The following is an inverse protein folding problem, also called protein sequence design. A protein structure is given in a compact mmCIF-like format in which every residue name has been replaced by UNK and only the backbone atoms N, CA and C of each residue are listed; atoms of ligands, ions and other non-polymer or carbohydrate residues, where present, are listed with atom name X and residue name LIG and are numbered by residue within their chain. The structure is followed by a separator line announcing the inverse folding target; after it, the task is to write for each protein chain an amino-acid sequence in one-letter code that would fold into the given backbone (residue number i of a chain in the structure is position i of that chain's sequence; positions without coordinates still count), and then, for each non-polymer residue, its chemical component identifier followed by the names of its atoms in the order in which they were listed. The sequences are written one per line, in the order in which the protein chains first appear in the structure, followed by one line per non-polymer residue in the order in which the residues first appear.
data_IF_155127076493
#
_entry.id   IF_155127076493
#
_cell.length_a   1.000
_cell.length_b   1.000
_cell.length_c   1.000
_cell.angle_alpha   90.00
_cell.angle_beta   90.00
_cell.angle_gamma   90.00
#
_symmetry.space_group_name_H-M   'P 1'
#
loop_
_entity.id
_entity.type
_entity.pdbx_description
1 polymer ?
#
# COMPACT_ATOMS: atom_id res chain seq x y z
N UNK A 1 -6.93 -9.83 -9.58
CA UNK A 1 -7.87 -9.17 -10.38
C UNK A 1 -9.46 -9.28 -10.02
N UNK A 2 -9.81 -8.55 -9.33
CA UNK A 2 -11.20 -8.93 -8.41
C UNK A 2 -11.61 -7.63 -7.44
N UNK A 3 -10.23 -7.10 -6.63
CA UNK A 3 -10.29 -5.81 -6.17
C UNK A 3 -10.45 -4.75 -6.66
N UNK A 4 -10.91 -3.60 -6.75
CA UNK A 4 -10.57 -2.11 -7.15
C UNK A 4 -9.39 -1.30 -6.79
N UNK A 5 -8.52 -1.85 -6.17
CA UNK A 5 -7.26 -1.13 -5.73
C UNK A 5 -5.86 -0.36 -6.91
N UNK A 6 -6.45 -0.02 -7.89
CA UNK A 6 -5.18 0.35 -9.30
C UNK A 6 -5.56 1.91 -8.19
N UNK A 7 -5.70 2.16 -7.16
CA UNK A 7 -5.46 3.55 -6.90
C UNK A 7 -4.61 3.67 -5.94
N UNK A 8 -4.28 2.18 -5.26
CA UNK A 8 -3.21 2.26 -4.19
C UNK A 8 -2.30 1.51 -4.96
N UNK A 9 -2.23 0.69 -5.76
CA UNK A 9 -0.83 0.43 -6.89
C UNK A 9 -0.61 1.24 -7.66
N UNK A 10 -1.29 2.24 -7.90
CA UNK A 10 -0.66 3.78 -8.58
C UNK A 10 -0.08 4.41 -7.54
N UNK A 11 -0.14 4.69 -6.35
CA UNK A 11 0.33 5.16 -5.40
C UNK A 11 1.44 4.68 -4.95
N UNK A 12 1.51 3.63 -4.88
CA UNK A 12 2.67 2.49 -4.34
C UNK A 12 4.03 2.44 -5.25
N UNK A 13 3.47 2.29 -6.13
CA UNK A 13 4.11 2.34 -7.71
C UNK A 13 4.97 3.57 -7.44
N UNK A 14 4.30 4.58 -8.07
CA UNK A 14 4.61 5.98 -7.66
C UNK A 14 6.08 6.11 -6.36
N UNK A 15 5.21 5.76 -5.12
CA UNK A 15 6.50 5.91 -4.41
C UNK A 15 8.03 5.39 -4.24
N UNK A 16 8.03 3.81 -4.89
CA UNK A 16 8.57 2.77 -5.19
C UNK A 16 9.73 3.49 -6.10
N UNK A 17 9.12 3.72 -7.46
CA UNK A 17 9.88 4.59 -8.14
C UNK A 17 10.40 5.83 -7.97
N UNK A 18 9.70 7.27 -6.81
CA UNK A 18 10.75 8.40 -6.79
C UNK A 18 11.68 7.59 -5.54
N UNK A 19 11.84 6.64 -4.85
CA UNK A 19 12.68 5.89 -3.65
C UNK A 19 13.63 5.68 -4.92
N UNK A 20 13.71 4.74 -5.81
CA UNK A 20 14.48 4.12 -6.30
C UNK A 20 14.88 5.61 -7.20
N UNK A 21 14.58 6.50 -8.35
CA UNK A 21 15.51 7.69 -8.46
C UNK A 21 16.25 8.56 -6.98
N UNK A 22 15.81 8.52 -6.33
CA UNK A 22 16.14 9.27 -5.12
C UNK A 22 17.64 8.69 -4.55
N UNK A 23 17.67 6.96 -4.27
CA UNK A 23 18.05 6.29 -3.39
C UNK A 23 19.11 5.39 -4.01
N UNK A 24 18.54 5.11 -5.45
CA UNK A 24 19.10 3.87 -6.20
C UNK A 24 18.48 2.60 -6.02
N UNK A 25 17.57 2.74 -5.01
CA UNK A 25 17.17 1.33 -4.32
C UNK A 25 15.79 0.37 -4.82
N UNK A 26 16.13 -0.14 -5.50
CA UNK A 26 14.68 -1.19 -5.11
C UNK A 26 13.69 -1.84 -4.40
N UNK A 27 12.80 -1.16 -4.06
CA UNK A 27 12.03 -1.48 -2.79
C UNK A 27 10.41 -2.50 -3.61
N UNK A 28 10.06 -3.07 -3.02
CA UNK A 28 9.24 -4.08 -3.33
C UNK A 28 8.01 -4.04 -2.04
N UNK A 29 6.97 -2.89 -1.65
CA UNK A 29 5.91 -2.37 -0.98
C UNK A 29 4.50 -3.22 -0.88
N UNK A 30 4.26 -3.33 -0.10
CA UNK A 30 2.85 -3.76 0.40
C UNK A 30 1.65 -3.05 0.39
N UNK A 31 1.44 -2.88 -0.33
CA UNK A 31 -0.23 -2.89 -0.94
C UNK A 31 -1.10 -3.36 -0.33
N UNK A 32 -1.24 -4.52 0.09
CA UNK A 32 -2.02 -5.36 1.37
C UNK A 32 -1.58 -4.33 2.65
N UNK A 33 -0.99 -3.50 3.19
CA UNK A 33 -0.75 -2.63 4.01
C UNK A 33 -1.50 -2.03 3.67
N UNK A 34 -1.30 -0.98 2.41
CA UNK A 34 -2.17 0.11 2.09
C UNK A 34 -3.84 -0.31 2.40
N UNK A 35 -4.65 -1.32 1.40
CA UNK A 35 -5.56 -1.57 1.58
C UNK A 35 -6.33 -2.21 2.94
N UNK A 36 -5.11 -2.48 3.89
CA UNK A 36 -5.60 -3.39 4.88
C UNK A 36 -5.62 -2.30 6.06
N UNK A 37 -4.69 -1.31 6.13
CA UNK A 37 -4.40 -0.60 6.96
C UNK A 37 -4.73 0.87 7.13
N UNK A 38 -5.11 1.58 5.87
CA UNK A 38 -5.32 2.80 5.90
C UNK A 38 -6.83 3.57 6.44
N UNK A 39 -6.17 4.96 6.99
CA UNK A 39 -7.32 5.49 7.51
C UNK A 39 -8.25 6.47 7.05
N UNK A 40 -8.41 5.88 5.84
CA UNK A 40 -10.08 6.29 4.91
C UNK A 40 -10.68 5.04 4.69
N UNK A 41 -11.71 5.35 3.88
CA UNK A 41 -12.90 4.91 3.17
C UNK A 41 -12.37 4.07 1.64
N UNK A 42 -11.03 3.64 1.93
CA UNK A 42 -10.62 3.19 0.70
C UNK A 42 -10.17 1.66 0.82
N UNK A 43 -10.94 0.88 -0.39
CA UNK A 43 -10.95 -0.45 -0.65
C UNK A 43 -10.82 -0.91 -1.53
N UNK A 44 -11.43 -2.10 -1.84
CA UNK A 44 -11.69 -2.72 -3.34
C UNK A 44 -13.05 -2.21 -3.80
N UNK A 45 -13.47 -1.25 -3.77
CA UNK A 45 -14.62 -0.52 -4.16
C UNK A 45 -13.78 0.36 -4.89
N UNK A 46 -12.63 0.91 -4.82
CA UNK A 46 -11.97 2.27 -5.27
C UNK A 46 -11.57 2.93 -4.47
N UNK A 47 -10.82 3.90 -4.29
CA UNK A 47 -9.83 4.80 -3.74
C UNK A 47 -9.29 5.67 -3.86
N UNK A 48 -8.80 6.90 -3.22
CA UNK A 48 -7.94 7.80 -3.46
C UNK A 48 -6.44 7.28 -3.08
N UNK A 49 -4.97 7.56 -4.02
CA UNK A 49 -3.82 8.21 -3.69
C UNK A 49 -3.49 8.53 -2.53
N UNK A 50 -4.29 9.65 -2.45
CA UNK A 50 -3.91 10.76 -0.78
C UNK A 50 -4.18 9.20 0.35
N UNK A 51 -4.67 8.35 0.89
CA UNK A 51 -5.13 7.47 1.59
C UNK A 51 -3.92 6.49 1.35
N UNK A 52 -3.13 6.46 0.59
CA UNK A 52 -1.95 5.11 0.68
C UNK A 52 -0.92 6.33 1.09
N UNK A 53 -0.26 7.31 0.55
CA UNK A 53 0.42 8.59 0.75
C UNK A 53 0.14 9.17 2.46
N UNK A 54 -0.70 8.90 2.60
CA UNK A 54 -0.55 9.44 3.93
C UNK A 54 -1.02 8.52 5.47
N UNK A 55 -0.88 6.80 4.86
CA UNK A 55 -0.21 5.96 5.51
C UNK A 55 1.16 5.85 5.32
N UNK A 56 1.72 6.20 4.22
CA UNK A 56 2.77 5.87 4.18
C UNK A 56 3.76 7.19 5.33
N UNK A 57 3.15 8.14 5.40
CA UNK A 57 3.66 9.40 6.13
C UNK A 57 3.45 9.00 7.65
N UNK A 58 2.23 8.41 8.15
CA UNK A 58 1.98 8.47 9.65
C UNK A 58 2.37 7.03 10.17
N UNK A 59 2.72 5.81 9.40
CA UNK A 59 2.83 4.49 9.73
C UNK A 59 4.40 4.32 9.23
N UNK A 60 4.64 4.69 8.07
CA UNK A 60 5.33 3.98 7.23
C UNK A 60 5.11 2.78 6.08
N UNK A 61 5.77 2.55 5.07
CA UNK A 61 5.57 1.74 4.42
C UNK A 61 6.28 0.11 4.74
N UNK A 62 5.64 -0.87 4.86
CA UNK A 62 6.26 -2.25 5.04
C UNK A 62 6.55 -2.76 3.43
N UNK A 63 7.61 -3.96 3.88
CA UNK A 63 7.95 -4.70 2.42
C UNK A 63 6.77 -5.64 2.36
N UNK A 64 6.48 -5.79 1.04
CA UNK A 64 5.55 -7.22 0.38
C UNK A 64 5.52 -8.42 1.35
N UNK A 65 6.63 -9.23 1.51
CA UNK A 65 6.53 -10.49 2.33
C UNK A 65 6.10 -10.08 3.22
N UNK A 66 5.95 -8.72 3.92
CA UNK A 66 4.89 -8.43 5.72
C UNK A 66 3.63 -8.62 5.52
N UNK A 67 3.26 -8.49 4.18
CA UNK A 67 1.68 -8.13 4.18
C UNK A 67 1.88 -8.71 2.50
N UNK A 68 1.54 -10.10 2.36
CA UNK A 68 1.39 -10.13 0.86
C UNK A 68 0.27 -9.71 0.27
N UNK A 69 -0.06 -9.53 -1.07
CA UNK A 69 -1.55 -9.02 -1.48
C UNK A 69 -2.33 -10.10 -2.07
N UNK A 70 -3.16 -10.09 -1.40
CA UNK A 70 -4.28 -10.85 -0.86
C UNK A 70 -5.61 -10.50 -2.01
N UNK A 71 -5.89 -9.56 -2.72
CA UNK A 71 -6.78 -8.65 -2.99
C UNK A 71 -7.90 -8.31 -2.82
N UNK A 72 -7.86 -8.32 -1.52
CA UNK A 72 -9.07 -8.44 -0.78
C UNK A 72 -9.23 -7.12 0.67
N UNK A 73 -9.92 -6.07 0.77
CA UNK A 73 -10.18 -5.32 1.72
C UNK A 73 -10.83 -5.86 3.15
N UNK A 74 -11.21 -7.08 3.29
CA UNK A 74 -11.58 -7.88 4.59
C UNK A 74 -10.20 -8.47 4.95
N UNK A 75 -8.96 -8.07 4.93
CA UNK A 75 -8.01 -8.59 5.09
C UNK A 75 -8.12 -7.54 6.25
N UNK A 76 -7.27 -7.95 7.63
CA UNK A 76 -6.92 -7.28 8.99
C UNK A 76 -5.59 -6.78 8.61
N UNK A 77 -5.52 -5.31 9.25
CA UNK A 77 -4.42 -4.83 9.14
C UNK A 77 -3.38 -5.68 10.26
N UNK A 78 -2.19 -6.10 9.87
CA UNK A 78 -1.31 -6.42 10.38
C UNK A 78 0.39 -6.04 10.59
N UNK A 79 0.09 -4.53 10.01
CA UNK A 79 1.35 -4.09 9.53
C UNK A 79 2.57 -3.65 11.32
N UNK A 80 1.85 -4.05 11.97
CA UNK A 80 2.76 -4.02 13.63
C UNK A 80 3.46 -5.58 13.55
N UNK A 81 3.15 -6.63 12.62
CA UNK A 81 4.13 -8.04 13.40
C UNK A 81 4.70 -7.94 12.35
N UNK A 82 5.37 -6.91 11.27
CA UNK A 82 6.47 -6.51 10.62
C UNK A 82 7.44 -6.10 11.04
#
# INVERSE_FOLDING_TARGET
GGCGSCWDFAATGAFEAAYLIAEDTVLDLSEQQVLSCNDGESGCGGGWMSDAYNLFISHGAIDEPCMPYGASDAIPCTQDNC
#
